data_IF_732915089397
#
_entry.id   IF_732915089397
#
_cell.length_a   1.000
_cell.length_b   1.000
_cell.length_c   1.000
_cell.angle_alpha   90.00
_cell.angle_beta   90.00
_cell.angle_gamma   90.00
#
_symmetry.space_group_name_H-M   'P 1'
#
loop_
_entity.id
_entity.type
_entity.pdbx_description
1 polymer ?
#
# COMPACT_ATOMS: atom_id res chain seq x y z
N UNK A 1 27.60 26.58 -1.92
CA UNK A 1 27.64 25.64 -0.05
C UNK A 1 26.25 26.10 0.24
N UNK A 2 26.19 27.42 1.35
CA UNK A 2 25.27 27.70 1.84
C UNK A 2 23.73 27.73 0.95
N UNK A 3 23.55 27.90 0.08
CA UNK A 3 22.42 28.15 -0.92
C UNK A 3 22.16 26.53 -1.09
N UNK A 4 23.18 25.71 -1.31
CA UNK A 4 22.75 24.39 -1.48
C UNK A 4 22.02 23.33 0.01
N UNK A 5 22.86 23.65 1.33
CA UNK A 5 22.87 23.18 1.90
C UNK A 5 21.62 23.52 2.95
N UNK A 6 21.08 24.63 2.08
CA UNK A 6 19.78 25.66 2.91
C UNK A 6 19.04 24.63 1.89
N UNK A 7 18.72 24.64 0.87
CA UNK A 7 18.14 23.83 -0.04
C UNK A 7 17.62 22.62 0.19
N UNK A 8 18.91 21.56 0.37
CA UNK A 8 18.58 20.21 0.90
C UNK A 8 17.83 20.19 2.46
N UNK A 9 18.42 21.42 3.40
CA UNK A 9 17.45 20.95 4.86
C UNK A 9 16.12 21.59 4.49
N UNK A 10 15.89 22.44 3.89
CA UNK A 10 14.16 22.97 3.03
C UNK A 10 13.22 21.74 2.20
N UNK A 11 14.48 20.73 1.56
CA UNK A 11 13.71 19.49 0.80
C UNK A 11 13.48 18.22 2.05
N UNK A 12 14.00 18.35 2.89
CA UNK A 12 14.57 17.14 4.10
C UNK A 12 13.43 17.80 5.23
N UNK A 13 12.84 18.95 5.38
CA UNK A 13 11.72 19.32 5.85
C UNK A 13 10.40 18.78 5.66
N UNK A 14 10.48 19.61 4.36
CA UNK A 14 9.30 19.01 3.68
C UNK A 14 9.05 17.58 3.60
N UNK A 15 9.71 16.78 3.05
CA UNK A 15 9.58 15.13 3.46
C UNK A 15 8.99 15.00 4.77
N UNK A 16 9.95 15.16 5.96
CA UNK A 16 9.41 14.90 6.97
C UNK A 16 8.06 15.39 7.70
N UNK A 17 7.67 16.35 7.25
CA UNK A 17 6.43 16.93 7.43
C UNK A 17 5.19 16.25 6.97
N UNK A 18 5.69 15.91 5.22
CA UNK A 18 5.01 15.26 4.43
C UNK A 18 4.64 13.55 5.32
N UNK A 19 5.80 13.13 5.45
CA UNK A 19 5.66 11.86 6.66
C UNK A 19 4.92 12.12 7.93
N UNK A 20 5.16 12.68 8.58
CA UNK A 20 4.03 13.07 9.94
C UNK A 20 2.60 13.37 9.68
N UNK A 21 2.18 14.03 8.82
CA UNK A 21 1.27 14.57 8.09
C UNK A 21 0.63 13.21 7.68
N UNK A 22 0.87 12.36 6.84
CA UNK A 22 0.59 11.15 6.71
C UNK A 22 -0.15 10.21 7.74
N UNK A 23 0.81 10.00 8.66
CA UNK A 23 0.96 8.98 10.03
C UNK A 23 -0.02 9.88 10.82
N UNK A 24 -0.82 11.07 10.94
CA UNK A 24 -1.70 11.68 11.44
C UNK A 24 -2.86 11.06 11.04
N UNK A 25 -3.06 11.57 9.21
CA UNK A 25 -4.01 11.43 8.99
C UNK A 25 -4.62 9.91 8.72
N UNK A 26 -3.55 8.72 8.98
CA UNK A 26 -3.57 7.50 9.11
C UNK A 26 -4.19 7.02 10.71
N UNK A 27 -3.71 7.45 12.01
CA UNK A 27 -4.08 7.40 13.49
C UNK A 27 -5.39 8.16 14.09
N UNK A 28 -6.66 8.43 12.95
CA UNK A 28 -7.42 9.13 13.15
C UNK A 28 -7.36 10.53 14.27
N UNK A 29 -6.36 10.98 13.70
CA UNK A 29 -5.90 12.32 14.64
C UNK A 29 -5.81 13.31 13.44
N UNK A 30 -7.35 13.85 12.67
CA UNK A 30 -7.09 15.01 11.85
C UNK A 30 -6.76 16.01 11.74
N UNK A 31 -6.85 16.68 13.29
CA UNK A 31 -6.64 17.97 13.86
C UNK A 31 -4.95 18.13 13.56
N UNK A 32 -4.14 17.27 13.92
CA UNK A 32 -2.77 17.44 13.95
C UNK A 32 -2.10 16.92 12.25
N UNK A 33 -3.00 16.72 11.55
CA UNK A 33 -2.47 16.58 9.91
C UNK A 33 -3.02 18.20 9.49
N UNK A 34 -4.00 18.75 9.97
CA UNK A 34 -4.26 19.94 9.58
C UNK A 34 -3.49 21.25 10.33
N UNK A 35 -3.01 20.86 11.65
CA UNK A 35 -1.85 21.80 11.63
C UNK A 35 -0.69 21.49 10.71
N UNK A 36 -0.26 20.18 10.49
CA UNK A 36 1.22 20.05 10.08
C UNK A 36 1.08 20.45 8.14
N UNK A 37 -0.02 20.42 7.68
CA UNK A 37 0.19 20.36 6.52
C UNK A 37 -0.30 21.93 5.72
N UNK A 38 -1.34 23.11 6.80
CA UNK A 38 -0.47 24.11 6.82
C UNK A 38 0.38 24.82 7.01
N UNK A 39 1.41 24.52 7.81
CA UNK A 39 2.50 24.87 8.10
C UNK A 39 3.71 24.25 6.31
N UNK A 40 3.10 23.33 5.47
CA UNK A 40 3.95 23.20 4.41
C UNK A 40 3.25 23.79 3.42
N UNK A 41 1.93 24.45 3.61
CA UNK A 41 1.37 25.63 2.82
C UNK A 41 2.35 27.54 3.09
N UNK A 42 2.50 27.61 4.27
CA UNK A 42 3.39 28.15 5.00
C UNK A 42 4.78 28.52 4.04
N UNK A 43 5.20 27.62 3.71
CA UNK A 43 6.91 27.34 3.09
C UNK A 43 6.62 27.30 1.53
N UNK A 44 5.63 26.45 1.15
CA UNK A 44 5.38 26.31 0.05
C UNK A 44 4.05 26.54 -0.53
N UNK A 45 3.45 27.38 -0.83
CA UNK A 45 2.00 27.97 -1.28
C UNK A 45 1.38 27.09 -2.32
N UNK A 46 2.49 26.64 -3.21
CA UNK A 46 2.48 25.95 -4.96
C UNK A 46 2.22 24.35 -4.73
N UNK A 47 2.46 24.02 -3.33
CA UNK A 47 2.81 22.16 -3.56
C UNK A 47 1.26 21.58 -3.32
N UNK A 48 0.95 21.32 -4.48
CA UNK A 48 -0.15 20.29 -4.39
C UNK A 48 -0.36 19.65 -3.37
N UNK A 49 0.70 18.77 -2.77
CA UNK A 49 0.39 17.33 -1.85
C UNK A 49 0.47 18.00 -0.49
N UNK A 50 0.34 19.73 -0.10
CA UNK A 50 -0.12 20.09 0.99
C UNK A 50 -1.55 20.10 1.06
N UNK A 51 -2.13 20.64 0.27
CA UNK A 51 -3.51 20.47 0.00
C UNK A 51 -4.11 19.71 -0.73
N UNK A 52 -3.51 18.38 -0.94
CA UNK A 52 -4.61 16.93 -0.86
C UNK A 52 -4.43 16.88 0.40
N UNK A 53 -3.46 16.87 1.46
CA UNK A 53 -3.38 16.54 2.75
C UNK A 53 -4.41 17.48 3.52
N UNK A 54 -4.44 18.56 3.48
CA UNK A 54 -5.83 19.40 4.21
C UNK A 54 -7.12 18.90 3.70
N UNK A 55 -7.61 18.65 2.24
CA UNK A 55 -8.51 18.45 1.65
C UNK A 55 -9.22 16.57 2.06
N UNK A 56 -8.00 15.90 2.22
CA UNK A 56 -8.05 14.29 3.27
C UNK A 56 -8.33 14.69 4.09
N UNK A 57 -7.60 15.74 5.41
CA UNK A 57 -7.68 15.94 6.87
C UNK A 57 -9.14 16.32 6.95
N UNK A 58 -9.61 17.68 6.00
CA UNK A 58 -10.83 17.97 6.29
C UNK A 58 -12.20 16.82 5.96
N UNK A 59 -11.79 15.95 5.24
CA UNK A 59 -12.90 14.88 4.37
C UNK A 59 -12.97 13.62 5.38
N UNK A 60 -11.72 13.90 6.63
CA UNK A 60 -11.60 12.77 7.75
C UNK A 60 -12.54 13.65 8.63
N UNK A 61 -12.47 14.50 8.94
CA UNK A 61 -13.43 15.10 10.12
C UNK A 61 -14.83 15.13 9.73
N UNK A 62 -15.17 14.90 8.68
CA UNK A 62 -16.63 14.63 8.14
C UNK A 62 -16.87 16.77 7.77
N UNK A 63 -15.91 17.45 7.47
CA UNK A 63 -16.08 18.65 6.92
C UNK A 63 -15.52 18.99 5.69
N UNK A 64 -16.77 18.78 4.77
CA UNK A 64 -16.46 18.19 3.49
C UNK A 64 -16.02 19.85 2.72
N UNK A 65 -17.06 20.83 3.11
CA UNK A 65 -17.35 22.01 3.18
C UNK A 65 -15.83 23.31 2.96
N UNK A 66 -14.97 22.49 4.07
CA UNK A 66 -13.69 23.16 3.99
C UNK A 66 -12.52 22.24 2.84
N UNK A 67 -12.98 21.18 3.02
CA UNK A 67 -12.15 20.26 1.97
C UNK A 67 -12.23 20.79 0.64
N UNK A 68 -13.73 20.90 0.47
CA UNK A 68 -14.00 21.10 -1.16
C UNK A 68 -13.49 22.84 -1.37
N UNK A 69 -12.99 24.11 -0.88
CA UNK A 69 -12.96 24.93 -0.40
C UNK A 69 -11.07 24.85 -0.76
N UNK A 70 -10.34 24.06 -0.05
CA UNK A 70 -9.10 23.69 -0.12
C UNK A 70 -8.63 23.67 -1.54
N UNK A 71 -9.38 22.71 -2.85
CA UNK A 71 -9.16 22.63 -4.05
C UNK A 71 -9.80 23.38 -4.68
N UNK A 72 -10.28 24.91 -4.27
CA UNK A 72 -10.12 25.88 -5.39
C UNK A 72 -9.00 27.36 -5.03
N UNK A 73 -8.48 26.76 -3.73
CA UNK A 73 -7.51 27.74 -3.42
C UNK A 73 -6.43 26.99 -4.06
N UNK A 74 -6.24 25.53 -4.17
CA UNK A 74 -5.24 25.21 -5.11
C UNK A 74 -4.76 25.32 -6.16
N UNK A 75 -5.82 25.67 -7.01
CA UNK A 75 -6.38 25.83 -8.47
C UNK A 75 -5.80 27.34 -8.62
N UNK A 76 -6.37 28.37 -7.39
CA UNK A 76 -5.73 30.06 -7.97
C UNK A 76 -4.60 29.96 -7.85
N UNK A 77 -3.66 29.82 -6.20
CA UNK A 77 -2.21 29.31 -6.01
C UNK A 77 -1.87 28.91 -7.62
N UNK A 78 -2.02 28.13 -7.77
CA UNK A 78 -1.11 27.17 -9.05
C UNK A 78 -1.33 27.96 -10.47
N UNK A 79 -2.44 28.72 -10.56
CA UNK A 79 -2.69 29.52 -11.17
C UNK A 79 -2.12 30.83 -11.93
N UNK A 80 -2.05 31.27 -10.37
CA UNK A 80 -1.33 32.63 -10.16
C UNK A 80 0.27 33.03 -10.46
N UNK A 81 0.62 31.88 -9.35
CA UNK A 81 2.02 31.62 -9.52
C UNK A 81 2.69 30.46 -10.40
N UNK A 82 2.05 29.64 -11.09
CA UNK A 82 3.11 28.52 -12.25
C UNK A 82 2.14 28.70 -12.93
N UNK A 83 0.75 29.18 -13.67
CA UNK A 83 0.50 29.26 -14.71
C UNK A 83 -0.08 27.74 -14.89
N UNK A 84 -0.69 26.98 -14.20
CA UNK A 84 -0.86 25.12 -14.50
C UNK A 84 -1.79 25.18 -13.75
N UNK A 85 -2.95 24.04 -14.41
CA UNK A 85 -4.08 23.44 -13.64
C UNK A 85 -3.09 22.62 -12.91
N UNK A 86 -4.17 22.19 -11.93
CA UNK A 86 -4.12 21.05 -10.76
C UNK A 86 -3.92 19.74 -11.44
N UNK A 87 -2.49 19.15 -10.70
CA UNK A 87 -2.58 17.65 -11.23
C UNK A 87 -4.12 16.65 -10.95
N UNK A 88 -3.83 15.56 -11.70
CA UNK A 88 -5.25 14.86 -12.02
C UNK A 88 -5.41 14.10 -10.51
N UNK A 89 -4.59 13.41 -9.74
CA UNK A 89 -4.97 13.39 -8.43
C UNK A 89 -5.28 13.94 -7.74
N UNK A 90 -4.58 15.63 -7.83
CA UNK A 90 -6.10 16.43 -6.42
C UNK A 90 -7.44 16.30 -7.65
N UNK A 91 -7.33 16.58 -8.81
CA UNK A 91 -9.02 16.79 -9.04
C UNK A 91 -9.36 15.17 -8.61
N UNK A 92 -8.43 14.09 -8.76
CA UNK A 92 -9.58 13.17 -8.75
C UNK A 92 -10.12 13.16 -6.89
N UNK A 93 -9.36 13.61 -6.09
CA UNK A 93 -9.50 13.74 -4.93
C UNK A 93 -10.56 14.79 -4.58
N UNK A 94 -10.40 15.71 -5.01
CA UNK A 94 -11.78 16.83 -5.23
C UNK A 94 -13.18 16.13 -5.87
N UNK A 95 -13.19 15.57 -6.54
CA UNK A 95 -14.33 14.95 -7.32
C UNK A 95 -15.11 13.48 -6.49
N UNK A 96 -13.57 12.82 -6.22
CA UNK A 96 -14.14 11.98 -5.21
C UNK A 96 -15.06 12.45 -3.66
N UNK A 97 -14.70 13.38 -2.84
CA UNK A 97 -15.07 14.21 -1.99
C UNK A 97 -16.43 15.10 -1.86
N UNK A 98 -16.41 15.35 -3.82
CA UNK A 98 -17.37 16.17 -4.07
C UNK A 98 -18.54 14.88 -3.95
N UNK A 99 -18.69 13.81 -4.42
CA UNK A 99 -19.62 12.75 -4.55
C UNK A 99 -19.63 11.85 -3.04
N UNK A 100 -19.00 12.38 -2.15
CA UNK A 100 -19.36 11.68 -1.40
C UNK A 100 -18.93 10.12 -0.77
N UNK A 101 -18.37 9.74 -1.45
CA UNK A 101 -17.77 8.48 -1.94
C UNK A 101 -16.28 8.49 -1.59
N UNK A 102 -15.65 9.59 -1.04
CA UNK A 102 -13.98 9.75 -0.68
C UNK A 102 -14.25 8.83 0.75
N UNK A 103 -13.41 7.81 0.39
CA UNK A 103 -13.06 6.65 1.58
C UNK A 103 -11.50 7.05 1.22
N UNK A 104 -11.10 7.27 2.20
CA UNK A 104 -9.60 7.21 2.19
C UNK A 104 -8.93 6.44 1.88
N UNK A 105 -8.21 6.40 0.47
CA UNK A 105 -7.19 5.23 -0.07
C UNK A 105 -6.08 5.84 1.33
N UNK A 106 -6.10 5.00 2.03
CA UNK A 106 -4.59 5.21 3.11
C UNK A 106 -3.86 4.59 2.12
N UNK A 107 -2.56 5.26 1.75
CA UNK A 107 -0.69 4.49 1.02
C UNK A 107 -1.04 3.39 2.46
N UNK A 108 -1.81 3.39 3.29
CA UNK A 108 -1.53 2.22 4.63
C UNK A 108 -2.81 1.03 4.72
N UNK A 109 -3.49 1.92 3.22
CA UNK A 109 -4.22 0.22 3.26
C UNK A 109 -3.98 -0.17 2.40
N UNK A 110 -2.32 -0.01 2.47
CA UNK A 110 -1.50 -0.64 1.60
C UNK A 110 -0.35 -0.95 3.12
N UNK A 111 -0.31 -0.71 3.79
CA UNK A 111 0.23 -1.09 5.05
C UNK A 111 -0.73 -1.21 6.54
N UNK A 112 -1.84 -1.16 6.66
CA UNK A 112 -2.90 -1.40 7.93
C UNK A 112 -4.32 -1.97 7.03
N UNK A 113 -3.70 -3.15 5.90
CA UNK A 113 -5.36 -3.81 6.13
C UNK A 113 -5.91 -4.85 7.19
N UNK A 114 -6.97 -5.19 7.15
CA UNK A 114 -7.42 -6.17 8.57
C UNK A 114 -6.56 -7.21 8.44
N UNK A 115 -6.06 -7.36 8.97
CA UNK A 115 -4.24 -8.43 9.31
C UNK A 115 -4.18 -8.71 8.02
N UNK A 116 -3.52 -7.78 7.13
CA UNK A 116 -2.72 -7.75 5.55
C UNK A 116 -2.22 -8.87 5.04
N UNK A 117 -2.44 -10.00 4.66
CA UNK A 117 -2.56 -11.57 4.82
C UNK A 117 -0.96 -10.88 4.28
N UNK A 118 0.08 -11.69 5.51
CA UNK A 118 1.28 -11.41 4.65
C UNK A 118 1.95 -12.50 3.53
N UNK A 119 2.46 -11.47 1.89
CA UNK A 119 2.51 -12.67 1.22
C UNK A 119 3.31 -12.14 0.30
N UNK A 120 4.56 -13.15 -0.15
CA UNK A 120 5.49 -12.88 -0.81
C UNK A 120 5.06 -13.99 -2.27
N UNK A 121 4.16 -14.22 -2.67
CA UNK A 121 3.91 -15.12 -3.41
C UNK A 121 3.94 -14.17 -5.13
N UNK A 122 5.23 -14.95 -5.79
CA UNK A 122 4.99 -14.60 -7.73
C UNK A 122 3.86 -14.25 -8.53
N UNK A 123 3.46 -12.79 -8.33
CA UNK A 123 2.83 -12.65 -9.59
C UNK A 123 2.64 -12.83 -10.75
N UNK A 124 1.77 -13.42 -11.40
CA UNK A 124 1.81 -14.20 -12.40
C UNK A 124 0.92 -13.62 -13.37
N UNK A 125 1.09 -12.70 -14.42
CA UNK A 125 0.17 -11.52 -15.28
C UNK A 125 -0.20 -12.48 -16.28
N UNK A 126 0.37 -14.17 -16.00
CA UNK A 126 -1.05 -14.81 -17.05
C UNK A 126 -1.88 -15.86 -16.48
N UNK A 127 -2.94 -15.93 -17.04
CA UNK A 127 -3.73 -17.18 -16.23
C UNK A 127 -3.92 -18.33 -16.59
N UNK A 128 -3.63 -18.65 -15.12
CA UNK A 128 -3.52 -20.63 -14.87
C UNK A 128 -5.43 -21.40 -16.00
N UNK A 129 -5.15 -21.77 -16.90
CA UNK A 129 -6.25 -22.43 -17.53
C UNK A 129 -5.81 -23.92 -16.73
N UNK A 130 -7.15 -24.11 -17.24
CA UNK A 130 -7.78 -25.73 -16.72
C UNK A 130 -6.74 -26.61 -15.57
N UNK A 131 -6.99 -25.78 -14.62
CA UNK A 131 -6.28 -26.58 -13.45
C UNK A 131 -7.25 -26.14 -12.22
N UNK A 132 -8.15 -25.96 -12.53
CA UNK A 132 -9.07 -25.76 -11.16
C UNK A 132 -9.43 -26.57 -10.40
N UNK A 133 -9.79 -28.04 -11.02
CA UNK A 133 -10.09 -29.17 -10.05
C UNK A 133 -8.81 -29.82 -9.32
N UNK A 134 -7.33 -29.19 -9.66
CA UNK A 134 -6.37 -29.51 -9.03
C UNK A 134 -6.35 -28.56 -7.65
N UNK A 135 -6.62 -27.36 -7.84
CA UNK A 135 -6.66 -26.10 -7.05
C UNK A 135 -7.83 -25.99 -6.22
N UNK A 136 -8.82 -26.73 -6.40
CA UNK A 136 -9.79 -27.11 -5.71
C UNK A 136 -9.53 -28.50 -4.55
N UNK A 137 -8.59 -29.22 -5.09
CA UNK A 137 -8.04 -30.65 -4.66
C UNK A 137 -6.96 -30.14 -3.59
N UNK A 138 -6.37 -28.81 -3.81
CA UNK A 138 -5.56 -28.40 -3.03
C UNK A 138 -5.86 -27.68 -2.09
N UNK A 139 -7.37 -27.09 -1.96
CA UNK A 139 -7.35 -25.87 -1.37
C UNK A 139 -8.44 -26.81 -0.11
N UNK A 140 -8.83 -28.20 -0.47
CA UNK A 140 -9.73 -28.99 0.69
C UNK A 140 -8.60 -29.33 1.26
N UNK A 141 -7.43 -30.10 1.21
CA UNK A 141 -6.23 -30.27 1.75
C UNK A 141 -5.59 -29.55 2.73
N UNK A 142 -5.18 -27.96 2.21
CA UNK A 142 -5.26 -27.01 3.02
C UNK A 142 -6.09 -26.92 4.47
N UNK A 143 -7.13 -26.57 3.92
CA UNK A 143 -7.97 -26.08 4.90
C UNK A 143 -8.31 -27.66 6.37
N UNK A 144 -7.82 -28.79 5.85
CA UNK A 144 -7.59 -29.88 6.63
C UNK A 144 -6.47 -29.72 8.00
N UNK A 145 -7.06 -29.78 9.59
CA UNK A 145 -6.21 -29.46 10.24
C UNK A 145 -5.20 -29.86 10.54
N UNK A 146 -5.01 -31.64 10.66
CA UNK A 146 -4.03 -32.49 11.05
C UNK A 146 -3.32 -32.53 9.24
N UNK A 147 -3.23 -31.32 8.62
CA UNK A 147 -2.17 -31.42 7.72
C UNK A 147 -1.48 -29.95 7.62
N UNK A 148 0.10 -30.72 7.80
CA UNK A 148 0.73 -29.63 7.34
C UNK A 148 1.84 -29.77 6.62
N UNK A 149 1.98 -30.74 5.71
CA UNK A 149 2.76 -30.63 4.11
C UNK A 149 1.95 -31.17 3.35
N UNK A 150 1.93 -30.68 2.20
CA UNK A 150 1.58 -31.34 0.68
C UNK A 150 2.88 -31.22 -0.38
N UNK A 151 3.23 -32.20 -0.42
CA UNK A 151 3.85 -32.71 -1.89
C UNK A 151 3.15 -32.72 -2.92
N UNK A 152 3.31 -31.83 -3.93
CA UNK A 152 3.25 -32.08 -5.55
C UNK A 152 4.42 -32.60 -6.54
N UNK A 153 3.80 -33.82 -7.16
CA UNK A 153 4.88 -34.34 -7.53
C UNK A 153 4.05 -34.51 -8.93
N UNK A 154 5.39 -34.65 -10.05
CA UNK A 154 4.81 -34.59 -11.65
C UNK A 154 6.15 -34.12 -12.55
N UNK A 155 6.28 -34.49 -13.78
CA UNK A 155 7.25 -34.11 -14.84
C UNK A 155 7.83 -33.09 -14.35
N UNK A 156 9.17 -32.43 -15.17
CA UNK A 156 9.64 -31.23 -15.44
C UNK A 156 8.69 -30.35 -16.08
N UNK A 157 8.68 -29.06 -15.19
CA UNK A 157 7.77 -28.13 -16.74
C UNK A 157 6.70 -28.09 -16.69
N UNK A 158 5.13 -28.99 -15.84
CA UNK A 158 4.39 -29.16 -15.89
C UNK A 158 3.53 -27.92 -14.76
N UNK A 159 4.42 -27.30 -14.48
CA UNK A 159 3.70 -26.27 -13.83
C UNK A 159 3.27 -26.45 -12.56
N UNK A 160 4.10 -26.99 -11.74
CA UNK A 160 4.06 -27.76 -10.02
C UNK A 160 3.94 -26.38 -9.28
N UNK A 161 4.88 -25.57 -9.54
CA UNK A 161 4.94 -24.49 -8.67
C UNK A 161 3.81 -23.42 -9.05
N UNK A 162 3.82 -23.13 -10.40
CA UNK A 162 2.48 -22.39 -10.37
C UNK A 162 1.47 -22.88 -10.12
N UNK A 163 0.81 -24.01 -10.02
CA UNK A 163 -0.57 -24.61 -9.42
C UNK A 163 -0.63 -24.59 -7.68
N UNK A 164 0.93 -24.48 -6.96
CA UNK A 164 1.54 -24.60 -5.59
C UNK A 164 0.94 -22.68 -5.50
N UNK A 165 1.28 -22.03 -6.34
CA UNK A 165 1.23 -20.38 -5.45
C UNK A 165 -0.17 -20.15 -6.23
N UNK A 166 -1.04 -20.63 -7.13
CA UNK A 166 -2.37 -20.49 -7.40
C UNK A 166 -3.26 -20.99 -6.56
N UNK A 167 -3.07 -21.87 -5.75
CA UNK A 167 -3.65 -22.47 -4.58
C UNK A 167 -3.29 -21.31 -3.09
N UNK A 168 -2.01 -21.55 -2.71
CA UNK A 168 -2.19 -20.42 -1.80
C UNK A 168 -2.57 -19.22 -2.03
N UNK A 169 -2.68 -18.29 -3.21
CA UNK A 169 -3.26 -17.01 -3.46
C UNK A 169 -4.62 -16.99 -3.67
N UNK A 170 -5.35 -18.40 -3.63
CA UNK A 170 -6.81 -19.03 -3.37
C UNK A 170 -7.15 -18.70 -2.09
N UNK A 171 -6.51 -19.63 -1.12
CA UNK A 171 -6.54 -19.13 0.34
C UNK A 171 -6.42 -18.14 1.10
N UNK A 172 -5.17 -17.46 0.22
CA UNK A 172 -5.30 -15.86 0.71
C UNK A 172 -6.38 -15.28 0.86
N UNK A 173 -7.13 -15.39 -0.75
CA UNK A 173 -8.73 -14.74 -1.28
C UNK A 173 -9.44 -15.27 -0.52
N UNK A 174 -9.50 -16.42 0.19
CA UNK A 174 -11.23 -16.62 0.94
C UNK A 174 -10.97 -16.67 2.56
N UNK A 175 -9.88 -15.75 3.34
CA UNK A 175 -9.26 -15.32 4.36
C UNK A 175 -9.14 -16.60 5.54
N UNK A 176 -9.10 -17.73 5.29
CA UNK A 176 -8.67 -18.58 5.81
C UNK A 176 -7.16 -18.74 6.97
N UNK A 177 -6.07 -17.76 6.19
CA UNK A 177 -4.91 -17.53 6.16
C UNK A 177 -4.64 -16.04 6.94
N UNK A 178 -5.06 -16.02 7.96
CA UNK A 178 -4.98 -14.24 8.42
C UNK A 178 -3.76 -13.85 8.49
N UNK A 179 -2.77 -15.11 8.95
CA UNK A 179 -1.25 -14.90 9.43
C UNK A 179 -0.26 -14.24 8.13
N UNK A 180 -0.73 -15.23 6.86
CA UNK A 180 0.09 -15.02 5.65
C UNK A 180 0.21 -16.28 4.35
N UNK A 181 0.69 -16.22 3.62
CA UNK A 181 1.15 -17.46 2.87
C UNK A 181 2.61 -16.83 1.97
N UNK A 182 3.30 -17.80 2.29
CA UNK A 182 5.05 -16.98 2.11
C UNK A 182 5.64 -18.22 0.94
N UNK A 183 5.95 -17.82 -0.57
CA UNK A 183 6.98 -18.44 -1.33
C UNK A 183 8.40 -18.39 -0.49
N UNK A 184 9.30 -19.80 -0.62
CA UNK A 184 10.46 -19.85 -0.27
C UNK A 184 10.81 -20.60 -1.49
N UNK A 185 12.10 -19.95 -1.97
CA UNK A 185 12.93 -20.50 -2.76
C UNK A 185 13.76 -21.16 -2.69
N UNK A 186 13.74 -22.96 -2.58
CA UNK A 186 14.93 -23.48 -1.77
C UNK A 186 16.04 -23.60 -2.92
N UNK A 187 15.27 -23.53 -4.30
CA UNK A 187 16.79 -23.42 -5.17
C UNK A 187 18.10 -22.84 -5.02
N UNK A 188 18.05 -22.06 -4.70
CA UNK A 188 19.61 -21.38 -4.45
C UNK A 188 20.24 -21.87 -3.13
N UNK A 189 19.88 -23.11 -2.06
CA UNK A 189 19.98 -23.26 -1.26
C UNK A 189 21.05 -24.63 -0.99
N UNK A 190 21.84 -24.61 -1.06
CA UNK A 190 23.33 -25.62 -1.04
C UNK A 190 23.37 -26.52 0.30
N UNK A 191 23.06 -26.21 1.38
CA UNK A 191 22.96 -26.75 2.98
C UNK A 191 21.82 -26.37 3.62
N UNK A 192 21.64 -27.66 4.22
CA UNK A 192 20.12 -27.88 5.04
C UNK A 192 20.08 -26.95 6.20
N UNK A 193 21.30 -26.69 6.85
CA UNK A 193 21.69 -25.20 7.49
C UNK A 193 20.95 -24.07 6.84
N UNK A 194 21.07 -23.43 6.06
CA UNK A 194 20.10 -22.61 5.78
C UNK A 194 19.08 -22.48 5.26
N UNK A 195 18.07 -23.44 5.49
CA UNK A 195 16.67 -23.28 5.13
C UNK A 195 15.76 -22.70 6.84
N UNK A 196 16.31 -22.60 7.59
CA UNK A 196 15.94 -22.18 9.11
C UNK A 196 16.11 -20.62 9.09
N UNK A 197 17.11 -20.07 8.82
CA UNK A 197 17.35 -18.55 8.25
C UNK A 197 16.67 -17.94 7.27
N UNK A 198 16.75 -18.36 5.86
CA UNK A 198 15.97 -18.63 4.88
C UNK A 198 13.99 -18.01 5.35
N UNK A 199 14.11 -19.03 5.86
CA UNK A 199 12.49 -18.71 6.71
C UNK A 199 12.14 -17.79 7.49
N UNK A 200 12.93 -17.57 8.55
CA UNK A 200 12.80 -16.60 9.65
C UNK A 200 12.96 -15.54 8.57
N UNK A 201 14.21 -15.04 7.91
CA UNK A 201 14.15 -13.97 7.30
C UNK A 201 12.72 -13.48 6.21
N UNK A 202 12.41 -14.51 5.38
CA UNK A 202 11.11 -14.43 4.44
C UNK A 202 10.08 -14.19 5.49
N UNK A 203 10.08 -14.63 6.51
CA UNK A 203 9.07 -14.28 7.85
C UNK A 203 9.10 -13.37 8.54
N UNK A 204 10.30 -12.50 8.13
CA UNK A 204 10.33 -11.52 9.04
C UNK A 204 10.12 -11.64 11.13
N UNK A 205 10.93 -13.14 11.13
CA UNK A 205 11.40 -13.60 12.30
C UNK A 205 12.54 -12.81 12.71
N UNK A 206 12.92 -12.60 14.11
CA UNK A 206 14.14 -11.57 14.10
C UNK A 206 15.36 -12.95 14.82
#
# INVERSE_FOLDING_TARGET
WLRHEREQMHQTALEAMSTVTQNHLKGDRPELALAVARQQLSLEPWRESAYRQLMTAYALAGDRGNALAQFEQCREVLWEELGVEPAVETVNLYESIKLGDYVPISEDRILEAPDEVRSNLPAYTTPLIGREAEIASLSDFIMEPNIYLITIVGPGGIGKTRLAIAAAERALTTGNFQEGSFFIDLVPLQEAGQILPTLAETLNYP
#
